data_IF_131698868398
#
_entry.id   IF_131698868398
#
_cell.length_a   1.000
_cell.length_b   1.000
_cell.length_c   1.000
_cell.angle_alpha   90.00
_cell.angle_beta   90.00
_cell.angle_gamma   90.00
#
_symmetry.space_group_name_H-M   'P 1'
#
loop_
_entity.id
_entity.type
_entity.pdbx_description
1 polymer ?
#
# COMPACT_ATOMS: atom_id res chain seq x y z
N UNK A 1 -19.57 -0.51 2.41
CA UNK A 1 -18.92 -1.62 2.20
C UNK A 1 -17.48 -1.23 1.87
N UNK A 2 -16.22 -2.14 2.30
CA UNK A 2 -14.57 -2.30 2.53
C UNK A 2 -14.27 -3.32 1.35
N UNK A 3 -14.90 -3.81 0.16
CA UNK A 3 -14.49 -4.79 -0.33
C UNK A 3 -13.32 -4.12 -0.88
N UNK A 4 -12.24 -4.68 -1.42
CA UNK A 4 -12.07 -6.09 -1.13
C UNK A 4 -11.15 -6.16 0.43
N UNK A 5 -11.28 -5.27 1.29
CA UNK A 5 -10.13 -5.05 2.48
C UNK A 5 -10.96 -5.74 3.75
N UNK A 6 -11.96 -6.25 3.71
CA UNK A 6 -13.00 -6.39 4.84
C UNK A 6 -12.28 -7.90 5.80
N UNK A 7 -11.99 -8.33 5.19
CA UNK A 7 -11.30 -9.60 6.25
C UNK A 7 -9.97 -8.71 7.01
N UNK A 8 -9.41 -8.02 6.19
CA UNK A 8 -8.16 -7.12 6.74
C UNK A 8 -8.33 -6.40 8.00
N UNK A 9 -9.92 -5.48 7.52
CA UNK A 9 -10.44 -4.39 8.20
C UNK A 9 -11.00 -5.35 9.65
N UNK A 10 -11.70 -6.54 9.43
CA UNK A 10 -12.02 -7.30 10.39
C UNK A 10 -10.80 -7.86 11.80
N UNK A 11 -10.04 -8.35 10.47
CA UNK A 11 -8.47 -8.69 11.72
C UNK A 11 -8.32 -7.51 12.78
N UNK A 12 -7.53 -6.33 11.60
CA UNK A 12 -7.09 -5.48 13.05
C UNK A 12 -8.11 -4.80 13.99
N UNK A 13 -9.00 -4.88 13.64
CA UNK A 13 -9.81 -4.40 14.83
C UNK A 13 -10.21 -5.83 15.69
N UNK A 14 -10.18 -6.42 15.43
CA UNK A 14 -9.45 -7.77 16.55
C UNK A 14 -8.41 -7.46 17.33
N UNK A 15 -7.51 -7.09 16.43
CA UNK A 15 -6.31 -7.22 17.21
C UNK A 15 -6.09 -6.03 18.27
N UNK A 16 -7.07 -4.42 17.88
CA UNK A 16 -6.96 -3.54 18.69
C UNK A 16 -7.76 -3.63 19.49
N UNK A 17 -8.78 -4.73 19.87
CA UNK A 17 -9.10 -5.33 21.02
C UNK A 17 -8.46 -6.07 22.04
N UNK A 18 -7.35 -6.50 21.35
CA UNK A 18 -6.24 -7.57 22.39
C UNK A 18 -6.52 -8.75 21.66
N UNK A 19 -7.11 -8.73 20.88
CA UNK A 19 -6.85 -10.34 20.06
C UNK A 19 -5.92 -10.80 19.43
N UNK A 20 -4.92 -12.14 19.88
CA UNK A 20 -3.92 -12.44 19.39
C UNK A 20 -4.39 -13.74 18.31
N UNK A 21 -3.24 -13.52 17.10
CA UNK A 21 -3.90 -14.80 15.90
C UNK A 21 -2.72 -15.47 16.17
N UNK A 22 -2.21 -16.83 15.90
CA UNK A 22 -1.46 -17.51 15.85
C UNK A 22 -1.38 -18.21 14.91
N UNK A 23 -0.40 -18.26 14.04
CA UNK A 23 -0.13 -19.20 12.61
C UNK A 23 0.03 -20.61 12.83
N UNK A 24 -0.24 -21.92 12.77
CA UNK A 24 -0.71 -23.14 13.10
C UNK A 24 -0.15 -23.58 11.80
N UNK A 25 0.75 -24.21 11.82
CA UNK A 25 1.24 -25.18 10.77
C UNK A 25 0.73 -26.62 10.90
N UNK A 26 -0.38 -26.91 10.81
CA UNK A 26 -0.34 -28.01 10.90
C UNK A 26 -0.91 -29.30 9.73
N UNK A 27 -0.34 -30.46 9.73
CA UNK A 27 -0.92 -31.01 8.44
C UNK A 27 -2.56 -31.22 8.11
N UNK A 28 -2.80 -31.13 7.12
CA UNK A 28 -4.22 -30.93 6.29
C UNK A 28 -4.61 -29.94 6.68
N UNK A 29 -4.32 -28.56 7.23
CA UNK A 29 -4.84 -27.22 7.63
C UNK A 29 -4.50 -26.61 6.36
N UNK A 30 -3.85 -26.40 5.43
CA UNK A 30 -4.07 -25.20 4.31
C UNK A 30 -4.88 -25.05 3.41
N UNK A 31 -5.68 -24.34 3.34
CA UNK A 31 -6.65 -23.52 2.68
C UNK A 31 -6.24 -23.67 1.10
N UNK A 32 -7.28 -24.56 0.51
CA UNK A 32 -6.97 -24.12 -0.96
C UNK A 32 -8.15 -22.39 -1.72
N UNK A 33 -7.12 -21.30 -1.87
CA UNK A 33 -7.31 -20.42 -2.33
C UNK A 33 -7.72 -20.52 -4.00
N UNK A 34 -8.48 -20.44 -4.19
CA UNK A 34 -9.20 -20.10 -5.63
C UNK A 34 -9.30 -18.96 -6.28
N UNK A 35 -8.23 -18.51 -7.16
CA UNK A 35 -7.84 -17.28 -7.99
C UNK A 35 -9.11 -17.23 -9.18
N UNK A 36 -10.57 -16.40 -9.35
CA UNK A 36 -11.22 -16.44 -9.94
C UNK A 36 -11.00 -15.34 -10.84
N UNK A 37 -11.08 -15.33 -12.04
CA UNK A 37 -10.93 -14.10 -13.33
C UNK A 37 -11.53 -12.81 -12.60
N UNK A 38 -12.55 -12.64 -11.92
CA UNK A 38 -13.07 -11.46 -11.39
C UNK A 38 -12.61 -10.86 -10.06
N UNK A 39 -11.65 -11.10 -9.46
CA UNK A 39 -10.91 -11.20 -8.51
C UNK A 39 -10.98 -9.68 -8.18
N UNK A 40 -11.00 -9.24 -7.19
CA UNK A 40 -10.99 -7.73 -6.76
C UNK A 40 -9.19 -7.24 -7.18
N UNK A 41 -8.33 -8.01 -6.98
CA UNK A 41 -7.40 -7.89 -7.28
C UNK A 41 -6.68 -7.27 -8.85
N UNK A 42 -8.17 -7.77 -9.93
CA UNK A 42 -7.72 -6.77 -11.07
C UNK A 42 -8.40 -5.23 -10.83
N UNK A 43 -8.92 -4.89 -10.52
CA UNK A 43 -9.32 -3.60 -10.29
C UNK A 43 -8.62 -2.83 -8.91
N UNK A 44 -6.92 -2.89 -9.35
CA UNK A 44 -5.79 -2.50 -8.08
C UNK A 44 -6.51 -0.52 -7.96
N UNK A 45 -7.34 0.23 -8.42
CA UNK A 45 -8.14 1.38 -8.43
C UNK A 45 -8.89 1.36 -7.08
N UNK A 46 -9.67 0.41 -7.28
CA UNK A 46 -10.87 0.34 -6.27
C UNK A 46 -10.52 0.00 -4.85
N UNK A 47 -9.08 -1.61 -5.19
CA UNK A 47 -8.37 -2.13 -4.26
C UNK A 47 -7.33 -0.92 -3.43
N UNK A 48 -6.64 -0.41 -3.77
CA UNK A 48 -5.93 0.82 -3.03
C UNK A 48 -6.95 1.92 -2.14
N UNK A 49 -7.92 2.34 -2.90
CA UNK A 49 -8.82 2.83 -2.48
C UNK A 49 -9.87 2.79 -1.36
N UNK A 50 -9.88 1.53 -1.28
CA UNK A 50 -10.30 0.53 -0.38
C UNK A 50 -9.34 0.25 1.00
N UNK A 51 -8.37 0.02 0.92
CA UNK A 51 -7.32 0.15 1.62
C UNK A 51 -7.13 1.82 2.44
N UNK A 52 -6.32 2.60 1.79
CA UNK A 52 -6.79 4.01 1.89
C UNK A 52 -7.95 4.45 2.83
N UNK A 53 -9.38 3.82 2.85
CA UNK A 53 -10.40 4.08 3.66
C UNK A 53 -10.45 3.63 5.04
N UNK A 54 -9.93 2.23 4.76
CA UNK A 54 -9.84 1.16 5.81
C UNK A 54 -8.65 1.76 7.07
N UNK A 55 -7.69 2.35 6.04
CA UNK A 55 -6.35 2.90 7.25
C UNK A 55 -6.46 4.09 7.79
N UNK A 56 -7.13 4.84 6.89
CA UNK A 56 -7.66 6.46 7.44
C UNK A 56 -9.05 5.64 9.32
N UNK A 57 -9.95 5.07 9.12
CA UNK A 57 -10.66 4.68 10.21
C UNK A 57 -9.91 4.29 11.20
N UNK A 58 -8.51 3.43 10.92
CA UNK A 58 -8.01 2.60 11.93
C UNK A 58 -7.41 3.79 12.73
N UNK A 59 -6.74 4.97 11.70
CA UNK A 59 -5.63 6.50 12.60
C UNK A 59 -6.42 6.68 13.64
N UNK A 60 -8.04 6.20 13.50
CA UNK A 60 -8.57 7.01 14.79
C UNK A 60 -9.19 5.91 16.43
N UNK A 61 -8.48 4.37 15.56
CA UNK A 61 -8.53 3.78 16.75
C UNK A 61 -7.14 3.14 17.32
N UNK A 62 -6.02 3.75 17.04
CA UNK A 62 -4.78 3.27 17.05
C UNK A 62 -4.50 4.27 18.10
N UNK A 63 -3.98 3.98 19.32
CA UNK A 63 -3.17 4.77 20.27
C UNK A 63 -2.05 4.60 20.62
N UNK A 64 -1.58 3.58 19.96
CA UNK A 64 -0.06 3.49 19.87
C UNK A 64 0.59 4.09 19.07
N UNK A 65 1.36 4.73 19.54
CA UNK A 65 2.73 5.46 18.46
C UNK A 65 3.15 4.67 16.88
N UNK A 66 3.58 3.87 17.48
CA UNK A 66 4.68 2.88 16.52
C UNK A 66 3.43 2.33 15.12
N UNK A 67 2.64 2.08 15.81
CA UNK A 67 1.51 1.39 14.71
C UNK A 67 0.92 2.40 14.32
N UNK A 68 0.65 3.86 15.21
CA UNK A 68 0.06 4.99 14.04
C UNK A 68 1.32 5.16 12.86
N UNK A 69 2.56 4.89 13.29
CA UNK A 69 3.62 5.52 12.14
C UNK A 69 3.28 4.60 11.07
N UNK A 70 3.76 2.93 11.78
CA UNK A 70 3.04 2.18 10.31
C UNK A 70 2.19 2.29 9.41
N UNK A 71 0.85 2.93 10.07
CA UNK A 71 -0.20 2.81 9.40
C UNK A 71 -0.07 3.74 8.53
N UNK A 72 1.05 5.14 9.04
CA UNK A 72 1.15 6.21 7.96
C UNK A 72 1.67 5.95 7.01
N UNK A 73 2.84 5.42 7.20
CA UNK A 73 3.76 4.80 6.21
C UNK A 73 3.21 3.62 5.16
N UNK A 74 1.85 2.88 5.55
CA UNK A 74 0.99 1.73 4.61
C UNK A 74 0.03 2.69 3.74
N UNK A 75 -0.12 4.01 4.44
CA UNK A 75 -1.17 4.75 3.36
C UNK A 75 -0.11 5.57 2.46
N UNK A 76 1.12 6.44 2.50
CA UNK A 76 1.56 7.19 1.94
C UNK A 76 2.02 5.75 0.44
N UNK A 77 2.50 4.84 0.85
CA UNK A 77 2.55 3.59 0.01
C UNK A 77 1.14 3.24 -0.74
N UNK A 78 0.23 2.99 0.10
CA UNK A 78 -1.35 3.32 -0.97
C UNK A 78 -1.61 4.54 -1.85
N UNK A 79 -0.98 5.34 -1.55
CA UNK A 79 -1.75 6.70 -2.00
C UNK A 79 -0.58 6.94 -3.10
N UNK A 80 0.94 6.38 -3.10
CA UNK A 80 1.76 6.12 -4.55
C UNK A 80 1.10 5.24 -5.47
N UNK A 81 1.24 4.09 -4.78
CA UNK A 81 0.38 2.94 -5.65
C UNK A 81 -0.77 3.30 -6.73
N UNK A 82 -1.71 3.80 -5.71
CA UNK A 82 -3.22 4.93 -6.36
C UNK A 82 -2.53 5.74 -7.63
N UNK A 83 -1.30 6.58 -7.50
CA UNK A 83 -0.94 7.44 -8.21
C UNK A 83 -0.54 6.75 -10.09
N UNK A 84 0.21 6.16 -9.33
CA UNK A 84 0.27 5.00 -10.74
C UNK A 84 -0.29 4.45 -11.50
N UNK A 85 -1.62 3.64 -10.77
CA UNK A 85 -2.77 3.21 -11.23
C UNK A 85 -3.37 4.84 -12.03
N UNK A 86 -3.92 5.61 -11.39
CA UNK A 86 -3.94 7.26 -12.40
C UNK A 86 -3.60 7.67 -13.72
N UNK A 87 -2.35 7.41 -13.48
CA UNK A 87 -1.42 7.72 -14.72
C UNK A 87 -1.51 6.73 -15.66
N UNK A 88 -1.43 5.66 -15.31
CA UNK A 88 -1.94 4.58 -16.28
C UNK A 88 -2.89 4.77 -16.80
N UNK A 89 -4.11 5.20 -15.93
CA UNK A 89 -5.48 5.37 -16.33
C UNK A 89 -5.53 6.53 -17.36
N UNK A 90 -4.47 7.43 -17.50
CA UNK A 90 -4.73 8.54 -18.24
C UNK A 90 -4.79 9.66 -17.54
N UNK A 91 -4.89 9.46 -16.37
CA UNK A 91 -5.03 10.70 -15.11
C UNK A 91 -3.81 11.33 -14.54
N UNK A 92 -3.12 12.17 -15.49
CA UNK A 92 -1.68 12.69 -15.23
C UNK A 92 -1.92 13.75 -13.86
N UNK A 93 -2.56 14.70 -14.10
CA UNK A 93 -2.74 15.56 -12.77
C UNK A 93 -2.92 14.47 -11.42
N UNK A 94 -4.20 13.75 -11.81
CA UNK A 94 -4.70 12.86 -10.54
C UNK A 94 -3.67 12.23 -9.82
N UNK A 95 -3.06 11.82 -10.72
CA UNK A 95 -1.64 10.83 -10.31
C UNK A 95 0.00 11.29 -9.69
N UNK A 96 -0.05 12.52 -10.23
CA UNK A 96 0.67 13.99 -9.71
C UNK A 96 0.05 13.67 -8.00
N UNK A 97 -0.71 14.42 -8.13
CA UNK A 97 -1.49 14.78 -6.75
C UNK A 97 -1.17 13.51 -5.57
N UNK A 98 -1.74 12.32 -5.88
CA UNK A 98 -1.33 11.20 -5.19
C UNK A 98 -0.32 11.01 -4.75
N UNK A 99 0.86 11.11 -5.53
CA UNK A 99 2.23 11.11 -5.59
C UNK A 99 2.57 12.17 -4.52
N UNK A 100 2.08 13.57 -4.68
CA UNK A 100 2.02 14.43 -3.57
C UNK A 100 1.77 14.14 -2.34
N UNK A 101 0.57 13.70 -2.35
CA UNK A 101 0.03 13.28 -1.12
C UNK A 101 0.63 11.95 0.04
N UNK A 102 1.08 11.35 -0.92
CA UNK A 102 1.68 10.26 -0.54
C UNK A 102 3.37 10.87 0.30
N UNK A 103 3.99 11.67 -0.72
CA UNK A 103 4.99 12.51 0.15
C UNK A 103 4.74 13.09 1.58
N UNK A 104 3.57 13.88 1.28
CA UNK A 104 3.34 14.35 2.55
C UNK A 104 2.85 13.64 3.52
N UNK A 105 2.13 12.83 3.42
CA UNK A 105 2.39 11.45 4.69
C UNK A 105 3.75 10.69 5.41
N UNK A 106 4.06 10.73 4.45
CA UNK A 106 5.92 10.38 4.40
C UNK A 106 6.74 10.90 5.81
N UNK A 107 6.86 10.23 6.71
CA UNK A 107 8.05 10.77 8.02
C UNK A 107 9.12 10.50 6.92
N UNK A 108 9.74 9.92 6.62
CA UNK A 108 10.78 9.33 6.37
C UNK A 108 11.64 9.97 4.92
N UNK A 109 12.50 10.91 5.26
CA UNK A 109 12.95 11.97 4.07
C UNK A 109 13.09 10.68 2.86
N UNK A 110 14.33 9.85 2.79
CA UNK A 110 14.36 8.75 1.78
C UNK A 110 12.83 8.39 0.92
N UNK A 111 12.19 8.07 1.47
CA UNK A 111 10.60 7.53 1.08
C UNK A 111 9.91 9.42 0.22
N UNK A 112 9.88 10.38 1.00
CA UNK A 112 9.07 11.69 0.64
C UNK A 112 9.95 12.37 -0.80
N UNK A 113 11.19 12.04 -0.50
CA UNK A 113 12.17 12.06 -1.89
C UNK A 113 11.55 11.25 -3.11
N UNK A 114 11.53 9.85 -2.99
CA UNK A 114 11.01 8.88 -3.80
C UNK A 114 9.52 9.64 -4.33
N UNK A 115 8.59 10.00 -3.42
CA UNK A 115 7.52 10.17 -4.25
C UNK A 115 7.21 11.80 -4.86
N UNK A 116 8.15 12.55 -4.39
CA UNK A 116 8.29 13.87 -5.15
C UNK A 116 9.11 13.41 -6.53
N UNK A 117 10.03 12.93 -6.85
CA UNK A 117 10.69 12.19 -8.08
C UNK A 117 9.62 11.30 -8.66
N UNK A 118 8.67 10.69 -8.30
CA UNK A 118 7.67 9.57 -8.86
C UNK A 118 6.85 11.31 -9.68
N UNK A 119 6.59 12.32 -8.94
CA UNK A 119 5.50 13.37 -9.01
C UNK A 119 5.87 14.07 -10.20
N UNK A 120 7.35 14.64 -10.43
CA UNK A 120 8.41 15.16 -11.13
C UNK A 120 8.25 14.20 -12.72
N UNK A 121 8.22 13.26 -12.10
CA UNK A 121 8.92 12.31 -13.62
C UNK A 121 7.44 12.18 -14.22
N UNK A 122 6.36 11.89 -13.49
CA UNK A 122 4.93 11.19 -14.06
C UNK A 122 4.63 11.93 -15.43
N UNK A 123 5.22 12.71 -15.80
CA UNK A 123 4.79 13.31 -17.03
C UNK A 123 5.75 13.45 -18.26
N UNK A 124 7.09 12.70 -17.94
CA UNK A 124 7.84 12.46 -18.84
C UNK A 124 8.53 11.38 -18.76
N UNK A 125 7.48 9.83 -18.12
CA UNK A 125 7.81 8.76 -17.93
C UNK A 125 7.03 8.14 -18.65
N UNK A 126 7.58 6.98 -19.96
CA UNK A 126 6.16 5.93 -20.91
C UNK A 126 5.44 5.48 -19.12
N UNK A 127 3.82 5.52 -19.56
CA UNK A 127 2.85 5.06 -18.58
C UNK A 127 3.41 3.43 -18.42
N UNK A 128 3.73 2.75 -18.97
CA UNK A 128 4.01 1.15 -18.64
C UNK A 128 5.26 1.51 -17.64
N UNK A 129 6.19 2.00 -17.93
CA UNK A 129 7.93 2.42 -16.91
C UNK A 129 7.35 2.78 -15.26
N UNK A 130 6.12 3.71 -15.38
CA UNK A 130 5.82 3.79 -14.11
C UNK A 130 5.85 3.26 -12.89
N UNK A 131 5.78 2.19 -12.99
CA UNK A 131 5.24 0.64 -12.06
C UNK A 131 6.64 0.59 -12.32
N UNK A 132 7.64 0.07 -12.77
CA UNK A 132 8.90 -0.06 -12.65
C UNK A 132 9.59 0.97 -11.73
N UNK A 133 9.10 2.05 -12.29
CA UNK A 133 9.71 3.17 -11.33
C UNK A 133 9.08 3.21 -9.72
N UNK A 134 8.29 3.19 -9.34
CA UNK A 134 7.94 2.81 -7.93
C UNK A 134 8.43 1.67 -7.77
N UNK A 135 8.83 0.11 -8.06
CA UNK A 135 9.25 -0.63 -7.56
C UNK A 135 10.72 -0.91 -7.47
N UNK A 136 11.27 -0.27 -8.41
CA UNK A 136 12.91 0.16 -8.71
C UNK A 136 13.19 0.34 -7.17
N UNK A 137 12.70 1.49 -6.61
CA UNK A 137 13.08 1.61 -4.86
C UNK A 137 12.60 0.98 -4.04
N UNK A 138 12.02 -0.58 -4.09
CA UNK A 138 11.92 -1.16 -2.70
C UNK A 138 13.05 -2.71 -3.15
N UNK A 139 14.19 -2.61 -4.09
CA UNK A 139 14.64 -4.18 -4.28
C UNK A 139 16.11 -3.70 -4.36
N UNK A 140 16.68 -2.47 -4.04
CA UNK A 140 18.46 -1.97 -4.06
C UNK A 140 18.96 -2.08 -2.56
N UNK A 141 17.91 -1.82 -1.39
CA UNK A 141 18.59 -1.59 -0.52
C UNK A 141 18.66 -2.67 0.66
N UNK A 142 17.73 -4.07 0.65
CA UNK A 142 17.52 -5.12 1.63
C UNK A 142 18.40 -6.51 1.26
N UNK A 143 18.86 -5.99 0.27
CA UNK A 143 19.62 -7.80 -0.40
C UNK A 143 21.58 -7.36 -0.47
N UNK A 144 21.87 -6.00 0.95
CA UNK A 144 22.91 -5.92 0.67
C UNK A 144 23.25 -5.90 2.25
N UNK A 145 22.05 -6.56 3.16
CA UNK A 145 22.47 -6.79 4.64
C UNK A 145 22.22 -7.90 5.07
N UNK A 146 23.09 -8.97 4.49
CA UNK A 146 22.51 -10.42 4.61
C UNK A 146 23.61 -11.09 4.29
N UNK A 147 24.73 -11.12 4.06
CA UNK A 147 25.96 -11.25 3.40
C UNK A 147 27.37 -11.07 3.98
N UNK A 148 27.10 -10.85 4.96
CA UNK A 148 28.35 -11.75 5.77
C UNK A 148 28.15 -12.10 7.57
#
# INVERSE_FOLDING_TARGET
SLPPVEDWDYWVRCAIKGMRFQYENLEGTLALVRAHPVSSSRNRVRAYKSVLRMRKSLSRLITDEEALDLNSEQMATAEGYLGVEEVFAGSLLRGMWRFLRAAALERKRRWRLKWLFCAAAAPFVPKHRMRALVAASLTGALTRRGRS
#
